data_IF_284609697475
#
_entry.id   IF_284609697475
#
_cell.length_a   1.000
_cell.length_b   1.000
_cell.length_c   1.000
_cell.angle_alpha   90.00
_cell.angle_beta   90.00
_cell.angle_gamma   90.00
#
_symmetry.space_group_name_H-M   'P 1'
#
loop_
_entity.id
_entity.type
_entity.pdbx_description
1 polymer ?
#
# COMPACT_ATOMS: atom_id res chain seq x y z
N UNK A 1 19.83 13.50 -4.59
CA UNK A 1 19.32 12.31 -3.56
C UNK A 1 18.20 11.65 -4.05
N UNK A 2 18.47 10.46 -4.74
CA UNK A 2 17.59 9.89 -5.62
C UNK A 2 16.19 9.12 -4.43
N UNK A 3 15.16 10.09 -4.55
CA UNK A 3 13.94 9.71 -3.66
C UNK A 3 13.28 8.06 -4.11
N UNK A 4 14.02 6.95 -3.78
CA UNK A 4 13.45 5.67 -4.72
C UNK A 4 12.52 5.02 -3.77
N UNK A 5 11.34 5.71 -3.56
CA UNK A 5 10.03 5.14 -2.89
C UNK A 5 8.57 5.84 -3.42
N UNK A 6 9.34 5.36 -4.73
CA UNK A 6 7.77 6.15 -5.63
C UNK A 6 6.83 4.37 -5.31
N UNK A 7 5.50 4.90 -5.12
CA UNK A 7 4.33 3.77 -4.76
C UNK A 7 3.71 4.16 -6.65
N UNK A 8 3.58 3.12 -7.30
CA UNK A 8 2.82 2.56 -8.37
C UNK A 8 1.59 3.17 -8.04
N UNK A 9 0.86 3.12 -7.07
CA UNK A 9 -0.59 3.47 -7.03
C UNK A 9 -0.64 3.87 -5.62
N UNK A 10 -1.57 5.02 -5.31
CA UNK A 10 -2.11 5.77 -4.09
C UNK A 10 -2.84 5.79 -3.91
N UNK A 11 -4.34 5.82 -2.82
CA UNK A 11 -5.34 5.59 -3.11
C UNK A 11 -5.98 6.58 -1.76
N UNK A 12 -6.90 7.28 -2.46
CA UNK A 12 -7.32 8.62 -1.59
C UNK A 12 -8.61 8.99 -1.36
N UNK A 13 -9.32 8.76 -0.65
CA UNK A 13 -10.56 9.61 -0.21
C UNK A 13 -10.41 10.91 -1.40
N UNK A 14 -11.45 11.39 -2.15
CA UNK A 14 -11.89 12.47 -2.47
C UNK A 14 -11.68 13.75 -1.65
N UNK A 15 -12.77 13.87 -0.83
CA UNK A 15 -12.60 14.94 0.10
C UNK A 15 -11.61 14.63 1.30
N UNK A 16 -10.98 15.60 1.74
CA UNK A 16 -10.00 15.84 2.87
C UNK A 16 -8.31 14.98 2.40
N UNK A 17 -8.22 14.63 1.00
CA UNK A 17 -7.13 13.90 0.21
C UNK A 17 -6.66 12.86 1.39
N UNK A 18 -7.08 12.32 2.26
CA UNK A 18 -6.28 11.48 3.47
C UNK A 18 -6.04 10.25 2.93
N UNK A 19 -4.46 9.56 2.63
CA UNK A 19 -3.85 7.97 2.22
C UNK A 19 -4.83 6.83 2.63
N UNK A 20 -5.57 6.35 2.07
CA UNK A 20 -6.64 5.37 1.93
C UNK A 20 -5.68 3.90 2.25
N UNK A 21 -4.86 3.90 0.88
CA UNK A 21 -3.93 2.61 1.26
C UNK A 21 -2.71 2.64 -0.05
N UNK A 22 -1.49 2.02 -0.45
CA UNK A 22 -1.22 1.88 -1.70
C UNK A 22 -1.03 0.67 -2.53
N UNK A 23 -0.95 0.82 -3.62
CA UNK A 23 -0.86 -0.15 -4.22
C UNK A 23 0.32 -0.69 -4.79
N UNK A 24 1.49 -1.59 -4.88
CA UNK A 24 2.87 -2.02 -5.87
C UNK A 24 2.40 -2.83 -6.56
N UNK A 25 2.97 -3.00 -7.88
CA UNK A 25 2.81 -4.28 -8.49
C UNK A 25 4.35 -4.66 -9.31
N UNK A 26 4.79 -6.08 -8.58
CA UNK A 26 6.02 -6.33 -8.89
C UNK A 26 6.05 -7.35 -9.97
N UNK A 27 7.12 -6.42 -10.70
CA UNK A 27 7.62 -7.69 -12.20
C UNK A 27 8.87 -8.11 -12.05
N UNK A 28 9.15 -9.69 -12.39
CA UNK A 28 10.18 -10.61 -12.18
C UNK A 28 11.38 -9.67 -11.28
N UNK A 29 11.97 -9.90 -10.20
CA UNK A 29 13.30 -9.36 -10.27
C UNK A 29 14.07 -9.43 -10.98
N UNK A 30 15.05 -8.02 -10.72
CA UNK A 30 16.31 -8.31 -10.92
C UNK A 30 17.21 -7.66 -9.46
N UNK A 31 17.92 -8.62 -8.64
CA UNK A 31 18.42 -8.60 -7.84
C UNK A 31 18.25 -8.30 -6.28
N UNK A 32 17.63 -9.54 -6.10
CA UNK A 32 16.88 -10.07 -4.59
C UNK A 32 17.13 -9.69 -3.61
N UNK A 33 18.11 -9.32 -3.59
CA UNK A 33 18.77 -8.64 -1.62
C UNK A 33 18.63 -6.96 -1.58
N UNK A 34 19.23 -6.60 -2.86
CA UNK A 34 18.56 -4.59 -2.73
C UNK A 34 16.44 -4.12 -3.13
N UNK A 35 16.18 -5.10 -3.58
CA UNK A 35 14.98 -4.92 -3.78
C UNK A 35 14.34 -5.45 -2.35
N UNK A 36 14.98 -6.55 -1.57
CA UNK A 36 14.11 -6.77 -0.35
C UNK A 36 15.11 -5.49 1.03
N UNK A 37 16.07 -5.11 0.99
CA UNK A 37 16.20 -4.28 1.59
C UNK A 37 15.62 -2.73 1.19
N UNK A 38 15.07 -2.03 0.15
CA UNK A 38 13.78 -1.20 -0.21
C UNK A 38 12.61 -1.50 0.10
N UNK A 39 12.44 -2.31 0.33
CA UNK A 39 11.06 -3.37 0.22
C UNK A 39 10.78 -2.98 1.75
N UNK A 40 11.64 -3.51 2.82
CA UNK A 40 11.43 -3.57 4.27
C UNK A 40 11.33 -1.84 4.46
N UNK A 41 12.78 -1.06 3.94
CA UNK A 41 12.13 -0.07 3.99
C UNK A 41 10.85 0.30 4.13
N UNK A 42 10.38 0.37 2.52
CA UNK A 42 9.27 1.43 2.11
C UNK A 42 8.07 0.16 3.45
N UNK A 43 7.94 -0.84 3.84
CA UNK A 43 6.66 -1.53 4.56
C UNK A 43 6.68 -0.94 6.12
N UNK A 44 8.15 -0.42 6.33
CA UNK A 44 8.20 0.46 7.72
C UNK A 44 7.77 1.81 7.55
N UNK A 45 8.04 2.63 6.54
CA UNK A 45 7.33 3.86 6.45
C UNK A 45 5.82 3.85 5.95
N UNK A 46 5.59 3.13 5.41
CA UNK A 46 3.94 2.81 5.31
C UNK A 46 3.51 2.18 6.71
N UNK A 47 3.87 1.60 6.93
CA UNK A 47 3.64 1.07 8.46
C UNK A 47 3.23 2.05 9.58
N UNK A 48 4.85 3.31 9.90
CA UNK A 48 4.57 4.20 10.66
C UNK A 48 3.92 5.40 10.05
N UNK A 49 3.67 5.75 8.75
CA UNK A 49 1.90 6.06 8.48
C UNK A 49 0.96 5.53 8.71
N UNK A 50 0.87 4.21 9.01
CA UNK A 50 -0.65 3.54 9.29
C UNK A 50 -1.29 3.48 7.87
N UNK A 51 -0.44 3.69 7.03
CA UNK A 51 -1.14 3.33 5.49
C UNK A 51 -0.80 1.79 5.16
N UNK A 52 -1.81 1.48 4.56
CA UNK A 52 -2.30 -0.13 4.37
C UNK A 52 -1.58 -0.40 3.00
N UNK A 53 -0.86 -1.52 2.54
CA UNK A 53 0.37 -1.81 1.54
C UNK A 53 -0.43 -2.82 1.16
N UNK A 54 -0.88 -2.96 -0.17
CA UNK A 54 -1.11 -4.03 -1.35
C UNK A 54 -0.21 -4.48 -2.64
N UNK A 55 0.24 -5.45 -2.17
CA UNK A 55 1.52 -5.96 -3.11
C UNK A 55 0.98 -6.96 -4.20
N UNK A 56 0.86 -6.79 -5.78
CA UNK A 56 0.49 -7.39 -6.45
C UNK A 56 2.01 -7.83 -7.67
N UNK A 57 1.69 -9.39 -8.10
CA UNK A 57 2.64 -10.09 -8.11
C UNK A 57 2.04 -9.69 -9.94
N UNK A 58 3.24 -9.64 -11.18
CA UNK A 58 2.64 -9.86 -13.02
C UNK A 58 2.01 -11.15 -12.96
N UNK A 59 2.81 -12.31 -12.46
CA UNK A 59 2.20 -13.55 -12.58
C UNK A 59 0.77 -13.61 -11.68
N UNK A 60 0.64 -13.19 -11.17
CA UNK A 60 -1.08 -13.91 -10.43
C UNK A 60 -1.99 -13.61 -10.52
N UNK A 61 -2.76 -13.90 -10.45
CA UNK A 61 -4.31 -14.06 -11.08
C UNK A 61 -5.24 -13.39 -10.09
N UNK A 62 -6.59 -13.17 -9.79
CA UNK A 62 -7.62 -12.77 -9.73
C UNK A 62 -7.15 -11.36 -8.38
N UNK A 63 -6.62 -10.80 -9.15
CA UNK A 63 -5.93 -9.05 -8.96
C UNK A 63 -7.58 -8.62 -8.71
N UNK A 64 -8.59 -8.23 -9.33
CA UNK A 64 -9.79 -7.72 -9.09
C UNK A 64 -9.99 -8.15 -7.96
N UNK A 65 -10.45 -9.41 -7.25
CA UNK A 65 -10.99 -10.29 -5.62
C UNK A 65 -9.76 -9.16 -5.23
N UNK A 66 -8.23 -9.53 -5.21
CA UNK A 66 -7.51 -8.97 -4.13
C UNK A 66 -7.86 -7.45 -3.96
N UNK A 67 -7.68 -6.51 -4.79
CA UNK A 67 -7.80 -5.11 -5.19
C UNK A 67 -9.01 -4.35 -4.02
N UNK A 68 -9.86 -5.47 -4.39
CA UNK A 68 -12.00 -5.34 -3.66
C UNK A 68 -11.63 -5.34 -2.72
N UNK A 69 -11.11 -6.85 -1.91
CA UNK A 69 -10.96 -7.18 -0.55
C UNK A 69 -10.53 -5.94 0.34
N UNK A 70 -8.96 -5.55 -0.32
CA UNK A 70 -7.97 -4.53 0.47
C UNK A 70 -9.02 -3.60 0.62
N UNK A 71 -9.43 -2.90 -0.49
CA UNK A 71 -10.08 -2.01 -0.39
C UNK A 71 -11.30 -1.44 0.63
N UNK A 72 -12.18 -2.66 0.62
CA UNK A 72 -13.37 -2.64 1.48
C UNK A 72 -12.84 -2.71 3.01
N UNK A 73 -11.44 -3.49 3.56
CA UNK A 73 -10.80 -3.72 4.42
C UNK A 73 -9.90 -2.42 4.93
N UNK A 74 -9.97 -1.15 4.16
CA UNK A 74 -8.81 -0.10 4.17
C UNK A 74 -10.19 0.72 4.68
N UNK A 75 -11.16 1.02 4.43
CA UNK A 75 -12.68 1.83 4.62
C UNK A 75 -13.06 1.20 5.90
N UNK A 76 -12.74 -0.16 6.13
CA UNK A 76 -13.32 -1.03 7.62
C UNK A 76 -12.64 -0.34 8.96
N UNK A 77 -11.35 -0.45 8.33
CA UNK A 77 -10.02 0.39 9.14
C UNK A 77 -10.10 1.35 9.87
N UNK A 78 -10.72 2.41 8.19
CA UNK A 78 -10.72 3.86 8.73
C UNK A 78 -11.56 4.27 9.53
N UNK A 79 -13.02 3.62 9.09
CA UNK A 79 -14.49 4.07 10.23
C UNK A 79 -14.22 3.29 11.43
N UNK A 80 -13.48 2.38 12.19
CA UNK A 80 -12.72 2.39 13.56
C UNK A 80 -11.77 3.12 14.07
N UNK A 81 -10.88 4.32 13.45
CA UNK A 81 -10.25 5.46 13.51
C UNK A 81 -10.80 6.47 14.03
N UNK A 82 -11.80 6.66 14.02
CA UNK A 82 -13.16 8.15 13.84
C UNK A 82 -13.70 7.95 15.50
N UNK A 83 -13.37 7.14 16.30
CA UNK A 83 -13.79 7.23 16.89
C UNK A 83 -12.55 7.23 18.86
N UNK A 84 -11.30 6.94 18.56
CA UNK A 84 -10.37 7.43 19.57
C UNK A 84 -9.80 8.43 19.50
N UNK A 85 -10.82 9.78 18.55
CA UNK A 85 -10.52 11.45 19.29
C UNK A 85 -11.55 11.84 18.87
N UNK A 86 -12.72 11.22 19.97
CA UNK A 86 -14.06 11.60 20.14
C UNK A 86 -14.28 11.69 21.90
#
# INVERSE_FOLDING_TARGET
>A
MNQKASCDFVIYYKVGKHPLGVIEVDGGSHDDKVQQERDALKNNILEKAKIPLLRLKTTEGNIKKKTKAFLNACIAKDSNQGSEYS
#
